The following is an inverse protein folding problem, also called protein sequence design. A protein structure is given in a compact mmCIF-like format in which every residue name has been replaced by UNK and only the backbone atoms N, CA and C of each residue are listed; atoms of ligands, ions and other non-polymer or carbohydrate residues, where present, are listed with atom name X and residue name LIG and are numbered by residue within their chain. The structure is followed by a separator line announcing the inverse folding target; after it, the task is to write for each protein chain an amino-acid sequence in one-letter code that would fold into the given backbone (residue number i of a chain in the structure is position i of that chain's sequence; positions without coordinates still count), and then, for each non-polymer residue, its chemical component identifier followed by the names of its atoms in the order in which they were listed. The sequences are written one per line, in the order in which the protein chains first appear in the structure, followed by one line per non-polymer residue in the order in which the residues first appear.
data_IF_642403865328
#
_entry.id   IF_642403865328
#
_cell.length_a   1.000
_cell.length_b   1.000
_cell.length_c   1.000
_cell.angle_alpha   90.00
_cell.angle_beta   90.00
_cell.angle_gamma   90.00
#
_symmetry.space_group_name_H-M   'P 1'
#
loop_
_entity.id
_entity.type
_entity.pdbx_description
1 polymer ?
#
# COMPACT_ATOMS: atom_id res chain seq x y z
N UNK A 1 4.63 -16.42 -30.06
CA UNK A 1 3.70 -16.96 -29.98
C UNK A 1 3.35 -18.34 -30.83
N UNK A 2 3.03 -19.29 -30.36
CA UNK A 2 3.11 -20.80 -31.09
C UNK A 2 1.45 -20.78 -31.02
N UNK A 3 0.97 -21.10 -32.34
CA UNK A 3 0.02 -21.17 -32.31
C UNK A 3 -0.93 -22.47 -31.24
N UNK A 4 -1.68 -22.46 -30.59
CA UNK A 4 -2.52 -23.24 -29.79
C UNK A 4 -1.72 -23.85 -28.47
N UNK A 5 -0.60 -23.46 -27.92
CA UNK A 5 0.52 -23.56 -26.86
C UNK A 5 -0.16 -22.16 -25.89
N UNK A 6 0.06 -20.50 -26.59
CA UNK A 6 -0.09 -20.12 -25.90
C UNK A 6 -1.06 -19.21 -25.34
N UNK A 7 -1.52 -19.09 -24.20
CA UNK A 7 -2.76 -18.37 -23.59
C UNK A 7 -2.96 -16.82 -24.08
N UNK A 8 -4.46 -16.49 -24.87
CA UNK A 8 -4.57 -14.53 -24.93
C UNK A 8 -4.24 -14.22 -24.43
N UNK A 9 -2.95 -13.33 -24.75
CA UNK A 9 -2.65 -11.94 -24.13
C UNK A 9 -3.61 -11.12 -24.24
N UNK A 10 -3.87 -10.35 -23.23
CA UNK A 10 -4.96 -9.02 -23.51
C UNK A 10 -4.26 -7.62 -22.38
N UNK A 11 -4.41 -6.20 -23.11
CA UNK A 11 -3.94 -4.85 -22.43
C UNK A 11 -5.31 -4.89 -20.90
N UNK A 12 -5.00 -4.98 -19.87
CA UNK A 12 -5.52 -5.41 -18.48
C UNK A 12 -5.48 -4.02 -17.76
N UNK A 13 -6.88 -3.27 -17.40
CA UNK A 13 -6.52 -2.48 -16.05
C UNK A 13 -6.30 -2.99 -15.04
N UNK A 14 -5.49 -3.37 -14.22
CA UNK A 14 -5.47 -3.81 -12.55
C UNK A 14 -5.99 -2.68 -11.83
N UNK A 15 -7.10 -2.68 -10.85
CA UNK A 15 -7.00 -1.85 -9.85
C UNK A 15 -6.80 -2.20 -8.09
N UNK A 16 -6.14 -1.30 -7.69
CA UNK A 16 -5.71 -1.06 -6.14
C UNK A 16 -6.30 -0.73 -5.94
N UNK A 17 -6.84 -1.33 -4.37
CA UNK A 17 -8.17 -1.64 -3.19
C UNK A 17 -7.77 -0.53 -2.33
N UNK A 18 -6.45 -0.07 -2.39
CA UNK A 18 -6.24 0.78 -1.09
C UNK A 18 -5.88 1.76 -1.92
N UNK A 19 -5.80 2.20 -2.80
CA UNK A 19 -5.01 3.37 -3.25
C UNK A 19 -5.75 3.84 -4.40
N UNK A 20 -7.09 3.40 -5.37
CA UNK A 20 -7.45 3.38 -6.43
C UNK A 20 -6.85 3.65 -8.05
N UNK A 21 -5.43 3.64 -7.61
CA UNK A 21 -4.97 3.57 -8.93
C UNK A 21 -5.11 2.41 -9.95
N UNK A 22 -5.79 2.62 -11.06
CA UNK A 22 -5.34 1.78 -12.49
C UNK A 22 -3.94 2.01 -12.91
N UNK A 23 -3.45 0.36 -13.47
CA UNK A 23 -2.37 0.40 -13.98
C UNK A 23 -2.95 -0.76 -15.33
N UNK A 24 -2.18 0.20 -16.36
CA UNK A 24 -2.08 -0.89 -17.39
C UNK A 24 -1.47 -1.77 -17.36
N UNK A 25 -1.41 -3.48 -17.24
CA UNK A 25 -0.72 -4.56 -17.27
C UNK A 25 -1.22 -5.36 -18.66
N UNK A 26 -0.07 -6.20 -19.27
CA UNK A 26 -1.12 -7.21 -20.30
C UNK A 26 -0.81 -8.52 -19.44
N UNK A 27 -2.19 -9.17 -19.26
CA UNK A 27 -2.19 -10.62 -18.57
C UNK A 27 -3.15 -10.96 -19.27
N UNK A 28 -3.28 -12.67 -19.51
CA UNK A 28 -4.02 -13.24 -19.72
C UNK A 28 -5.51 -13.76 -19.18
N UNK A 29 -5.76 -12.86 -18.03
CA UNK A 29 -6.61 -12.72 -17.45
C UNK A 29 -7.84 -11.17 -17.50
N UNK A 30 -8.61 -11.11 -17.78
CA UNK A 30 -9.79 -10.38 -17.88
C UNK A 30 -9.61 -8.89 -16.84
N UNK A 31 -9.36 -9.09 -15.78
CA UNK A 31 -10.09 -8.48 -14.76
C UNK A 31 -8.97 -8.74 -13.29
N UNK A 32 -7.42 -7.33 -12.79
CA UNK A 32 -6.87 -7.77 -11.60
C UNK A 32 -7.38 -6.64 -10.71
N UNK A 33 -8.15 -7.46 -9.33
CA UNK A 33 -7.94 -6.57 -8.05
C UNK A 33 -6.58 -6.74 -6.98
N UNK A 34 -5.42 -5.86 -7.00
CA UNK A 34 -4.42 -5.86 -6.12
C UNK A 34 -4.62 -5.17 -4.78
N UNK A 35 -4.47 -5.87 -3.96
CA UNK A 35 -4.29 -5.20 -2.26
C UNK A 35 -3.64 -3.87 -2.05
N UNK A 36 -2.45 -3.98 -2.49
CA UNK A 36 -1.12 -3.28 -2.55
C UNK A 36 -0.43 -2.67 -3.31
N UNK A 37 -0.45 -1.88 -3.40
CA UNK A 37 0.51 -1.58 -5.01
C UNK A 37 2.03 -0.65 -4.59
N UNK A 38 2.58 -0.68 -5.69
CA UNK A 38 4.11 0.11 -5.36
C UNK A 38 3.79 1.51 -4.78
N UNK A 39 2.83 2.12 -5.64
CA UNK A 39 2.33 3.69 -4.35
C UNK A 39 2.25 3.74 -3.23
N UNK A 40 1.54 2.22 -2.46
CA UNK A 40 1.19 2.51 -1.52
C UNK A 40 1.81 1.04 -0.51
N UNK A 41 2.42 0.57 -0.73
CA UNK A 41 3.22 -0.42 0.21
C UNK A 41 4.39 0.49 0.95
N UNK A 42 4.43 0.26 2.28
CA UNK A 42 5.22 0.98 3.38
C UNK A 42 6.53 0.87 2.98
N UNK A 43 7.02 -0.37 2.11
CA UNK A 43 8.28 -0.20 2.06
C UNK A 43 8.67 0.18 0.88
N UNK A 44 7.82 0.82 -0.25
CA UNK A 44 8.14 1.70 -1.71
C UNK A 44 8.15 3.25 -1.24
N UNK A 45 6.79 3.44 0.00
CA UNK A 45 6.99 4.76 -0.38
C UNK A 45 7.16 5.36 0.87
N UNK A 46 8.03 4.70 2.12
CA UNK A 46 9.19 5.07 2.56
C UNK A 46 8.75 5.62 4.03
N UNK A 47 7.38 5.75 3.80
CA UNK A 47 6.59 5.93 4.94
C UNK A 47 6.68 5.21 6.09
N UNK A 48 8.31 5.25 6.79
CA UNK A 48 7.82 4.07 8.00
C UNK A 48 7.20 4.51 9.45
N UNK A 49 6.54 5.59 9.29
CA UNK A 49 6.02 6.13 10.13
C UNK A 49 4.39 6.22 10.43
N UNK A 50 3.81 5.32 10.66
CA UNK A 50 2.68 4.96 11.26
C UNK A 50 2.63 4.09 12.46
N UNK A 51 3.80 3.08 12.63
CA UNK A 51 3.82 2.67 14.08
C UNK A 51 4.09 3.87 14.86
N UNK A 52 2.89 4.03 15.47
CA UNK A 52 3.21 5.34 16.65
C UNK A 52 4.49 4.84 17.65
N UNK A 53 5.62 5.93 17.84
CA UNK A 53 6.22 5.41 18.87
C UNK A 53 5.77 5.49 19.75
N UNK A 54 5.37 4.58 20.34
CA UNK A 54 4.89 4.16 21.71
C UNK A 54 5.59 3.91 22.77
N UNK A 55 6.85 5.00 23.22
CA UNK A 55 8.13 4.64 23.23
C UNK A 55 7.88 5.61 24.39
N UNK A 56 9.38 5.93 25.37
CA UNK A 56 9.24 6.72 26.24
C UNK A 56 9.03 8.34 26.40
N UNK A 57 8.99 8.39 25.07
CA UNK A 57 8.50 10.32 24.41
C UNK A 57 7.02 10.65 25.09
N UNK A 58 6.10 9.50 24.70
CA UNK A 58 5.03 9.64 24.63
C UNK A 58 4.48 9.91 26.25
N UNK A 59 5.24 8.94 26.85
CA UNK A 59 4.79 8.96 28.41
C UNK A 59 5.62 10.03 28.80
N UNK A 60 6.54 10.91 28.63
CA UNK A 60 7.19 11.41 29.23
C UNK A 60 6.19 12.91 28.86
N UNK A 61 5.44 13.17 27.61
CA UNK A 61 4.57 14.19 27.57
C UNK A 61 3.33 13.99 28.06
N UNK A 62 3.21 12.67 28.17
CA UNK A 62 1.89 12.61 29.55
C UNK A 62 1.58 12.93 30.97
N UNK A 63 3.14 12.38 31.66
CA UNK A 63 3.60 13.01 32.68
C UNK A 63 4.00 14.99 32.86
N UNK A 64 4.60 15.54 31.64
CA UNK A 64 4.07 17.05 31.55
C UNK A 64 3.29 17.50 31.40
N UNK A 65 1.82 16.43 30.91
CA UNK A 65 0.84 17.14 30.63
C UNK A 65 0.12 17.19 32.01
N UNK A 66 0.41 16.60 32.80
CA UNK A 66 -0.10 16.57 34.48
C UNK A 66 0.05 17.10 35.46
N UNK A 67 1.97 17.82 34.82
CA UNK A 67 2.33 18.50 35.85
C UNK A 67 2.08 19.76 35.64
N UNK A 68 1.83 20.37 34.83
CA UNK A 68 1.13 21.82 34.09
C UNK A 68 0.00 21.31 34.37
N UNK A 69 -0.69 21.06 34.85
CA UNK A 69 -2.49 21.20 35.20
C UNK A 69 -2.84 21.36 36.76
N UNK A 70 -1.40 21.54 37.36
CA UNK A 70 -1.87 22.38 38.64
C UNK A 70 -1.59 24.18 38.99
#
# INVERSE_FOLDING_TARGET
MKKDLHPDYQIVEATCSTCGTKFKFGSTKKTISVDVCSGCHVVYTGDKAKTKATGMIDKFNQRLAKANKK
#
